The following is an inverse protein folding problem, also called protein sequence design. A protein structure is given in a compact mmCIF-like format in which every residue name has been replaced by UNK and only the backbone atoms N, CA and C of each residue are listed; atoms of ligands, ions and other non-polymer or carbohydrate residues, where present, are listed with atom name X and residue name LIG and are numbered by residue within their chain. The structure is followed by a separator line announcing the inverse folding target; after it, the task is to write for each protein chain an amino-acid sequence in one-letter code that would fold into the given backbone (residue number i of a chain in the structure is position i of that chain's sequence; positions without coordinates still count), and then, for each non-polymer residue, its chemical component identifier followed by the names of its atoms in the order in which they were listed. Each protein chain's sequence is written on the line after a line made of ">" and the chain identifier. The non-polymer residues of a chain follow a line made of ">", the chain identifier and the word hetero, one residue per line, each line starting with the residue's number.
data_IF_494718889629
#
_entry.id   IF_494718889629
#
_cell.length_a   1.000
_cell.length_b   1.000
_cell.length_c   1.000
_cell.angle_alpha   90.00
_cell.angle_beta   90.00
_cell.angle_gamma   90.00
#
_symmetry.space_group_name_H-M   'P 1'
#
loop_
_entity.id
_entity.type
_entity.pdbx_description
1 polymer ?
#
# COMPACT_ATOMS: atom_id res chain seq x y z
N UNK A 1 40.85 37.91 -10.26
CA UNK A 1 41.25 36.35 -10.63
C UNK A 1 40.01 35.73 -9.76
N UNK A 2 39.13 36.60 -9.12
CA UNK A 2 37.48 36.25 -8.19
C UNK A 2 36.60 35.95 -8.90
N UNK A 3 36.39 36.91 -9.96
CA UNK A 3 35.62 36.45 -11.31
C UNK A 3 35.33 35.38 -11.89
N UNK A 4 36.49 34.25 -11.70
CA UNK A 4 35.61 33.15 -12.34
C UNK A 4 35.43 31.85 -11.11
N UNK A 5 35.14 32.24 -9.91
CA UNK A 5 34.75 32.23 -8.53
C UNK A 5 33.08 32.18 -8.71
N UNK A 6 33.24 33.81 -8.74
CA UNK A 6 31.23 33.86 -8.85
C UNK A 6 30.92 33.12 -9.98
N UNK A 7 30.95 33.44 -10.96
CA UNK A 7 30.65 32.59 -11.91
C UNK A 7 30.01 31.20 -12.07
N UNK A 8 30.67 30.55 -11.38
CA UNK A 8 30.77 29.33 -11.00
C UNK A 8 29.26 28.45 -10.37
N UNK A 9 28.95 29.11 -9.44
CA UNK A 9 27.72 29.20 -8.72
C UNK A 9 26.26 29.71 -9.34
N UNK A 10 26.65 30.91 -10.38
CA UNK A 10 24.97 30.98 -11.47
C UNK A 10 25.38 29.67 -12.15
N UNK A 11 26.28 29.23 -13.03
CA UNK A 11 25.92 28.17 -13.63
C UNK A 11 25.61 27.06 -13.42
N UNK A 12 25.70 27.26 -11.79
CA UNK A 12 25.28 25.38 -11.60
C UNK A 12 24.44 25.81 -11.19
N UNK A 13 23.56 26.90 -10.68
CA UNK A 13 22.19 27.80 -10.32
C UNK A 13 21.13 27.85 -11.86
N UNK A 14 22.13 27.95 -12.78
CA UNK A 14 21.66 27.78 -14.11
C UNK A 14 20.82 26.32 -14.41
N UNK A 15 21.57 25.43 -14.54
CA UNK A 15 21.91 24.03 -14.73
C UNK A 15 20.94 23.80 -13.74
N UNK A 16 20.86 23.55 -12.17
CA UNK A 16 19.91 23.48 -11.59
C UNK A 16 18.25 23.88 -11.69
N UNK A 17 18.09 25.02 -12.19
CA UNK A 17 16.77 25.72 -12.58
C UNK A 17 16.45 24.95 -13.86
N UNK A 18 17.52 24.62 -15.23
CA UNK A 18 17.16 23.44 -16.26
C UNK A 18 16.86 22.30 -15.72
N UNK A 19 17.34 21.50 -14.87
CA UNK A 19 17.49 20.35 -14.56
C UNK A 19 15.95 20.10 -13.50
N UNK A 20 15.51 20.95 -12.93
CA UNK A 20 14.71 20.48 -12.06
C UNK A 20 13.18 20.50 -12.50
N UNK A 21 12.60 20.81 -13.92
CA UNK A 21 11.64 20.34 -14.67
C UNK A 21 11.72 18.93 -14.72
N UNK A 22 13.26 18.60 -15.25
CA UNK A 22 12.89 17.24 -15.56
C UNK A 22 13.10 15.86 -14.49
N UNK A 23 13.78 16.67 -13.57
CA UNK A 23 13.39 15.62 -12.24
C UNK A 23 12.01 15.79 -11.12
N UNK A 24 11.22 16.97 -11.50
CA UNK A 24 9.74 16.74 -11.32
C UNK A 24 8.99 15.76 -12.17
N UNK A 25 9.29 15.91 -12.93
CA UNK A 25 8.54 15.03 -14.32
C UNK A 25 9.15 13.06 -13.95
N UNK A 26 10.31 13.16 -13.73
CA UNK A 26 10.60 11.95 -13.03
C UNK A 26 9.69 11.43 -11.78
N UNK A 27 9.83 12.57 -11.09
CA UNK A 27 9.41 12.26 -9.78
C UNK A 27 7.77 12.38 -9.64
N UNK A 28 6.80 12.44 -10.49
CA UNK A 28 5.71 12.46 -10.56
C UNK A 28 5.28 11.25 -11.40
N UNK A 29 5.94 10.70 -12.10
CA UNK A 29 6.08 9.48 -12.70
C UNK A 29 6.44 8.06 -12.35
N UNK A 30 7.33 8.41 -11.09
CA UNK A 30 7.77 7.62 -10.07
C UNK A 30 6.39 7.42 -9.11
N UNK A 31 6.29 8.66 -8.96
CA UNK A 31 4.62 8.61 -7.95
C UNK A 31 3.68 7.78 -8.62
N UNK A 32 3.06 7.85 -9.76
CA UNK A 32 1.77 7.23 -10.26
C UNK A 32 2.47 5.71 -10.39
N UNK A 33 3.85 5.14 -11.01
CA UNK A 33 4.47 4.11 -10.65
C UNK A 33 4.43 3.37 -9.22
N UNK A 34 4.66 3.87 -8.57
CA UNK A 34 4.70 3.46 -7.02
C UNK A 34 3.40 3.35 -5.97
N UNK A 35 2.35 4.57 -6.69
CA UNK A 35 1.18 4.48 -6.47
C UNK A 35 0.13 3.31 -6.54
N UNK A 36 0.38 2.84 -8.34
CA UNK A 36 -0.04 1.80 -8.45
C UNK A 36 0.16 0.72 -8.00
N UNK A 37 1.68 0.32 -7.55
CA UNK A 37 2.38 -0.71 -7.34
C UNK A 37 1.82 -1.06 -5.62
N UNK A 38 1.88 -0.04 -5.01
CA UNK A 38 1.45 0.18 -3.34
C UNK A 38 -0.47 -0.48 -3.40
N UNK A 39 -1.35 -0.57 -4.45
CA UNK A 39 -2.72 -0.47 -4.36
C UNK A 39 -2.22 -1.92 -4.76
N UNK A 40 -1.25 -2.62 -5.71
CA UNK A 40 -1.48 -3.93 -5.64
C UNK A 40 -0.90 -4.91 -4.54
N UNK A 41 0.46 -4.29 -3.95
CA UNK A 41 1.06 -4.71 -3.07
C UNK A 41 -0.18 -4.59 -0.96
N UNK A 42 -1.23 -3.90 -1.11
CA UNK A 42 -2.20 -3.56 -0.18
C UNK A 42 -3.08 -5.20 -0.49
N UNK A 43 -3.45 -5.08 -1.65
CA UNK A 43 -4.43 -6.14 -1.79
C UNK A 43 -3.81 -7.47 -1.68
N UNK A 44 -2.76 -7.80 -2.18
CA UNK A 44 -1.94 -8.72 -1.97
C UNK A 44 -1.43 -9.61 -0.70
N UNK A 45 -1.14 -8.40 0.20
CA UNK A 45 -0.73 -8.47 1.22
C UNK A 45 -2.21 -8.95 2.13
N UNK A 46 -3.46 -8.40 1.94
CA UNK A 46 -4.48 -8.45 2.61
C UNK A 46 -4.87 -10.32 2.22
N UNK A 47 -4.82 -10.70 0.99
CA UNK A 47 -5.06 -11.86 0.33
C UNK A 47 -4.26 -12.99 1.32
N UNK A 48 -2.64 -12.76 1.42
CA UNK A 48 -1.76 -13.42 2.12
C UNK A 48 -2.45 -13.54 3.94
N UNK A 49 -2.34 -12.64 4.32
CA UNK A 49 -2.94 -12.43 5.51
C UNK A 49 -4.15 -13.19 5.72
N UNK A 50 -5.02 -13.36 4.54
CA UNK A 50 -6.25 -14.27 5.00
C UNK A 50 -6.02 -15.27 5.20
N UNK A 51 -5.21 -15.49 3.86
CA UNK A 51 -4.98 -17.67 3.77
C UNK A 51 -3.95 -17.72 4.71
N UNK A 52 -2.75 -16.56 5.15
CA UNK A 52 -2.17 -17.46 6.83
C UNK A 52 -3.39 -17.62 8.11
N UNK A 53 -4.35 -16.31 7.96
CA UNK A 53 -5.40 -16.46 9.18
C UNK A 53 -6.41 -17.86 8.74
N UNK A 54 -6.90 -18.33 7.82
CA UNK A 54 -7.75 -19.23 7.59
C UNK A 54 -6.65 -20.69 7.57
N UNK A 55 -5.61 -21.24 7.51
CA UNK A 55 -4.50 -22.02 7.13
C UNK A 55 -4.37 -21.95 8.19
N UNK A 56 -3.43 -21.11 9.32
CA UNK A 56 -3.17 -21.30 10.62
C UNK A 56 -4.51 -21.48 11.52
N UNK A 57 -5.68 -21.34 11.64
CA UNK A 57 -6.93 -21.43 12.63
C UNK A 57 -7.11 -22.92 12.12
N UNK A 58 -7.40 -23.57 11.20
CA UNK A 58 -7.34 -24.76 10.63
C UNK A 58 -6.76 -25.69 11.28
N UNK A 59 -5.15 -25.24 10.85
CA UNK A 59 -3.55 -26.05 11.40
C UNK A 59 -4.12 -26.67 13.12
N UNK A 60 -4.26 -25.15 13.68
CA UNK A 60 -4.39 -25.05 15.41
C UNK A 60 -5.82 -25.96 15.62
N UNK A 61 -6.75 -25.67 14.82
CA UNK A 61 -8.24 -26.07 15.29
C UNK A 61 -8.08 -28.13 15.50
N UNK A 62 -7.21 -27.98 14.29
CA UNK A 62 -7.26 -29.50 13.92
C UNK A 62 -6.16 -30.50 14.46
N UNK A 63 -4.79 -29.73 15.14
CA UNK A 63 -4.01 -30.62 16.12
C UNK A 63 -4.51 -30.36 17.26
N UNK A 64 -5.14 -29.33 17.91
CA UNK A 64 -5.08 -29.00 19.61
C UNK A 64 -6.31 -28.50 19.97
N UNK A 65 -7.64 -28.92 18.73
CA UNK A 65 -9.33 -28.48 19.30
C UNK A 65 -9.02 -27.24 19.93
N UNK A 66 -8.36 -26.20 19.96
CA UNK A 66 -8.38 -25.09 19.96
C UNK A 66 -7.93 -23.95 18.66
N UNK A 67 -8.27 -22.85 18.73
CA UNK A 67 -9.47 -22.15 19.10
C UNK A 67 -11.14 -22.96 18.92
N UNK A 68 -12.25 -22.97 19.66
CA UNK A 68 -13.52 -23.43 19.56
C UNK A 68 -13.98 -22.92 17.99
N UNK A 69 -15.01 -23.45 17.88
CA UNK A 69 -15.72 -22.88 16.43
C UNK A 69 -16.62 -21.19 16.70
N UNK A 70 -16.58 -21.35 17.77
CA UNK A 70 -17.43 -19.71 18.29
C UNK A 70 -15.88 -18.58 18.11
N UNK A 71 -15.13 -19.10 19.01
CA UNK A 71 -13.91 -18.47 18.72
C UNK A 71 -13.77 -17.75 17.21
N UNK A 72 -13.90 -18.90 16.17
CA UNK A 72 -13.03 -18.55 15.07
C UNK A 72 -14.17 -17.89 14.07
N UNK A 73 -15.66 -18.23 14.42
CA UNK A 73 -16.77 -17.42 13.67
C UNK A 73 -16.59 -15.91 14.35
N UNK A 74 -16.19 -15.87 15.65
CA UNK A 74 -16.72 -14.32 15.97
C UNK A 74 -15.14 -13.33 15.52
N UNK A 75 -13.92 -13.92 15.09
CA UNK A 75 -12.65 -13.65 14.74
C UNK A 75 -13.09 -13.26 13.18
N UNK A 76 -13.64 -14.44 12.25
CA UNK A 76 -14.04 -13.60 10.77
C UNK A 76 -15.15 -13.10 10.54
N UNK A 77 -16.01 -13.01 11.52
CA UNK A 77 -16.60 -11.94 11.94
C UNK A 77 -16.88 -10.83 12.07
N UNK A 78 -15.24 -10.38 12.67
CA UNK A 78 -14.73 -9.06 12.86
C UNK A 78 -14.02 -8.98 11.74
N UNK A 79 -13.32 -9.48 11.45
CA UNK A 79 -11.83 -9.91 10.12
C UNK A 79 -12.66 -9.44 8.91
N UNK A 80 -13.73 -9.97 8.49
CA UNK A 80 -13.93 -10.07 6.99
C UNK A 80 -14.68 -8.58 6.61
N UNK A 81 -15.45 -8.03 7.68
CA UNK A 81 -15.93 -6.72 7.62
C UNK A 81 -15.05 -5.44 7.34
N UNK A 82 -14.25 -5.81 8.21
CA UNK A 82 -13.29 -4.52 8.54
C UNK A 82 -11.59 -4.47 8.05
N UNK A 83 -11.74 -5.61 7.83
CA UNK A 83 -10.08 -5.69 6.69
C UNK A 83 -10.17 -6.09 5.27
N UNK A 84 -11.50 -7.24 4.75
CA UNK A 84 -11.53 -7.28 3.65
C UNK A 84 -12.53 -6.68 3.37
N UNK A 85 -13.76 -5.78 3.51
CA UNK A 85 -14.48 -4.85 3.55
C UNK A 85 -15.92 -5.96 2.57
N UNK A 86 -15.75 -7.47 2.86
CA UNK A 86 -16.94 -8.45 2.66
C UNK A 86 -17.85 -8.33 3.48
N UNK A 87 -19.23 -9.01 3.79
CA UNK A 87 -19.77 -9.18 4.68
C UNK A 87 -19.20 -11.10 5.25
N UNK A 88 -19.42 -11.24 6.50
CA UNK A 88 -18.81 -12.56 6.89
C UNK A 88 -20.12 -14.15 6.38
N UNK A 89 -21.04 -13.69 6.07
CA UNK A 89 -22.05 -14.89 5.00
C UNK A 89 -21.41 -14.61 3.66
N UNK A 90 -20.52 -14.27 2.96
CA UNK A 90 -20.80 -13.80 1.51
C UNK A 90 -19.31 -14.35 0.97
N UNK A 91 -18.47 -15.21 2.22
CA UNK A 91 -17.46 -16.38 1.85
C UNK A 91 -17.82 -17.64 2.27
N UNK A 92 -19.03 -17.61 2.92
CA UNK A 92 -19.92 -18.82 2.36
C UNK A 92 -21.13 -18.85 1.51
N UNK A 93 -21.53 -17.69 1.23
CA UNK A 93 -23.01 -17.97 0.27
C UNK A 93 -22.54 -16.84 -0.64
N UNK A 94 -21.88 -17.03 -1.43
CA UNK A 94 -22.02 -15.67 -2.94
C UNK A 94 -23.12 -15.05 -2.90
N UNK A 95 -22.86 -13.68 -2.34
CA UNK A 95 -23.97 -12.11 -2.91
C UNK A 95 -25.08 -12.21 -1.75
N UNK A 96 -24.67 -11.94 -0.62
CA UNK A 96 -25.33 -11.11 -0.07
C UNK A 96 -24.31 -10.29 1.03
N UNK A 97 -24.02 -9.30 0.54
CA UNK A 97 -23.59 -7.64 1.39
C UNK A 97 -24.77 -7.53 2.22
N UNK A 98 -24.13 -7.53 3.59
CA UNK A 98 -25.17 -7.05 4.53
C UNK A 98 -23.70 -7.21 5.81
N UNK A 99 -23.41 -5.68 6.69
CA UNK A 99 -22.68 -5.08 7.04
C UNK A 99 -21.59 -4.95 6.94
N UNK A 100 -21.21 -4.70 5.78
CA UNK A 100 -19.93 -3.63 5.10
C UNK A 100 -19.62 -2.39 6.08
N UNK A 101 -19.19 -1.77 6.02
CA UNK A 101 -18.67 0.03 6.54
C UNK A 101 -19.51 0.87 5.29
N UNK A 102 -20.18 1.20 5.44
CA UNK A 102 -21.03 2.39 4.52
C UNK A 102 -19.53 3.40 3.41
N UNK A 103 -19.96 3.11 2.80
CA UNK A 103 -18.78 4.17 1.93
C UNK A 103 -17.40 2.91 1.08
N UNK A 104 -17.58 1.78 1.97
CA UNK A 104 -16.53 0.93 1.53
C UNK A 104 -16.66 -0.28 0.58
N UNK A 105 -15.62 -1.05 0.42
CA UNK A 105 -15.69 -1.71 -1.06
C UNK A 105 -14.41 -2.80 -0.68
N UNK A 106 -14.55 -3.87 -1.54
CA UNK A 106 -13.88 -5.28 -1.70
C UNK A 106 -12.50 -4.37 -1.08
N UNK A 107 -12.18 -4.97 -0.34
CA UNK A 107 -10.39 -5.21 0.01
C UNK A 107 -10.31 -4.01 0.83
N UNK A 108 -11.44 -2.74 0.62
CA UNK A 108 -10.95 -0.93 0.90
C UNK A 108 -12.49 -0.97 2.10
N UNK A 109 -12.86 -1.29 3.29
CA UNK A 109 -13.51 -1.09 3.92
C UNK A 109 -13.17 0.40 4.70
N UNK A 110 -12.35 0.92 4.64
CA UNK A 110 -12.00 1.93 5.29
C UNK A 110 -11.23 3.20 4.22
N UNK A 111 -12.01 3.25 2.87
CA UNK A 111 -11.52 4.27 1.77
C UNK A 111 -10.87 5.75 2.45
N UNK A 112 -11.34 6.07 3.41
CA UNK A 112 -11.01 7.67 3.71
C UNK A 112 -9.57 7.16 4.44
N UNK A 113 -9.22 6.08 5.02
CA UNK A 113 -8.34 6.02 6.01
C UNK A 113 -7.13 5.25 5.20
N UNK A 114 -7.56 4.60 4.73
CA UNK A 114 -6.32 3.69 3.34
C UNK A 114 -5.95 4.19 2.34
N UNK A 115 -6.64 4.64 1.31
CA UNK A 115 -6.25 5.71 0.43
C UNK A 115 -4.71 6.93 0.95
N UNK A 116 -5.82 7.57 1.70
CA UNK A 116 -4.57 8.03 2.01
C UNK A 116 -3.12 7.99 2.35
N UNK A 117 -3.14 6.67 3.36
CA UNK A 117 -2.34 6.18 3.53
C UNK A 117 -1.58 5.55 2.58
N UNK A 118 -2.12 4.68 1.52
CA UNK A 118 -1.16 4.38 0.02
C UNK A 118 -0.83 5.70 -0.25
N UNK A 119 -1.57 6.72 -0.64
CA UNK A 119 -0.90 8.01 -1.22
C UNK A 119 0.23 8.13 -0.86
N UNK A 120 0.24 8.39 0.64
CA UNK A 120 1.23 9.12 1.23
C UNK A 120 2.95 7.85 1.40
N UNK A 121 2.64 7.21 1.75
CA UNK A 121 4.33 5.65 1.65
C UNK A 121 4.14 5.96 -0.12
N UNK A 122 3.20 6.11 -1.20
CA UNK A 122 3.71 5.91 -2.55
C UNK A 122 4.30 7.19 -2.85
N UNK A 123 4.09 8.54 -2.38
CA UNK A 123 5.08 9.51 -2.09
C UNK A 123 6.29 9.47 -1.63
N UNK A 124 6.77 9.04 -0.04
CA UNK A 124 7.54 8.56 0.24
C UNK A 124 8.63 7.53 -0.54
N UNK A 125 8.09 6.93 -0.99
CA UNK A 125 8.71 5.54 -2.08
C UNK A 125 9.53 6.52 -3.12
N UNK A 126 8.30 6.57 -3.83
CA UNK A 126 8.47 7.80 -5.15
C UNK A 126 9.77 8.28 -4.69
N UNK A 127 9.86 9.59 -3.93
CA UNK A 127 10.74 10.58 -3.32
C UNK A 127 12.41 9.95 -2.98
N UNK A 128 12.15 8.52 -1.93
CA UNK A 128 13.37 7.93 -1.89
C UNK A 128 14.03 7.27 -3.28
N UNK A 129 13.43 6.64 -4.26
CA UNK A 129 13.91 6.24 -5.06
C UNK A 129 14.30 7.42 -6.52
N UNK A 130 13.74 8.73 -6.61
CA UNK A 130 14.43 9.63 -7.35
C UNK A 130 15.48 10.25 -6.98
N UNK A 131 15.82 10.12 -5.56
CA UNK A 131 16.95 10.17 -4.98
C UNK A 131 17.79 9.61 -5.01
N UNK A 132 17.79 8.07 -4.79
CA UNK A 132 18.75 6.99 -5.08
C UNK A 132 18.71 6.02 -6.02
N UNK A 133 18.14 6.79 -7.27
CA UNK A 133 18.09 6.45 -8.39
C UNK A 133 19.06 5.42 -8.56
N UNK A 134 20.12 6.62 -8.88
CA UNK A 134 21.39 5.07 -9.00
C UNK A 134 21.95 4.06 -8.18
N UNK A 135 21.59 4.31 -6.65
CA UNK A 135 21.98 3.11 -6.10
C UNK A 135 20.60 1.93 -6.65
N UNK A 136 19.63 2.23 -6.75
CA UNK A 136 18.15 1.53 -7.51
C UNK A 136 18.75 1.00 -8.69
N UNK A 137 19.19 1.13 -9.56
CA UNK A 137 19.55 0.72 -10.75
C UNK A 137 20.86 -0.05 -11.25
N UNK A 138 21.79 -0.23 -9.69
CA UNK A 138 22.66 -1.77 -9.51
C UNK A 138 22.00 -2.71 -9.05
N UNK A 139 20.59 -2.40 -8.66
CA UNK A 139 20.30 -3.45 -7.82
C UNK A 139 19.37 -4.10 -8.98
#
# INVERSE_FOLDING_TARGET
>A
MKLGSDFSWLWVAIIRIFTAPFYIVLWCINVVKSTIGMFILWVIAKICITIVLIGGMAIIHHLFNFPSENIIDNIFGWYTPHILGMSHDSLITAGQVVDVPKGGGLFFPYPNFEVPIIIGLSILVATVRTIYREEFEEL
#
